data_IF_200744301641
#
_entry.id   IF_200744301641
#
_cell.length_a   1.000
_cell.length_b   1.000
_cell.length_c   1.000
_cell.angle_alpha   90.00
_cell.angle_beta   90.00
_cell.angle_gamma   90.00
#
_symmetry.space_group_name_H-M   'P 1'
#
loop_
_entity.id
_entity.type
_entity.pdbx_description
1 polymer ?
#
# COMPACT_ATOMS: atom_id res chain seq x y z
N UNK A 1 68.81 -32.86 46.68
CA UNK A 1 67.97 -31.71 46.44
C UNK A 1 67.28 -31.55 45.39
N UNK A 2 67.09 -32.22 44.69
CA UNK A 2 66.55 -32.03 43.05
C UNK A 2 64.99 -32.75 43.40
N UNK A 3 64.71 -33.44 44.19
CA UNK A 3 63.14 -34.14 43.90
C UNK A 3 62.71 -33.23 44.35
N UNK A 4 62.57 -32.75 45.36
CA UNK A 4 61.64 -31.45 46.06
C UNK A 4 61.22 -30.05 45.51
N UNK A 5 62.36 -29.78 44.33
CA UNK A 5 61.66 -28.54 43.53
C UNK A 5 60.75 -29.18 42.35
N UNK A 6 60.79 -30.51 41.47
CA UNK A 6 60.27 -30.95 40.79
C UNK A 6 58.86 -31.20 41.16
N UNK A 7 57.99 -31.85 42.54
CA UNK A 7 56.87 -31.85 42.99
C UNK A 7 56.12 -30.45 43.39
N UNK A 8 56.95 -29.38 43.59
CA UNK A 8 56.72 -27.76 43.55
C UNK A 8 56.38 -27.25 42.46
N UNK A 9 57.05 -28.28 41.32
CA UNK A 9 56.67 -27.45 40.00
C UNK A 9 55.61 -27.65 39.76
N UNK A 10 55.22 -29.15 40.02
CA UNK A 10 53.87 -29.88 39.00
C UNK A 10 52.52 -28.74 40.36
N UNK A 11 52.83 -29.14 41.12
CA UNK A 11 51.95 -28.33 42.17
C UNK A 11 51.24 -27.05 41.82
N UNK A 12 52.22 -26.09 41.43
CA UNK A 12 51.63 -24.97 40.86
C UNK A 12 51.52 -24.91 39.52
N UNK A 13 52.01 -25.78 38.77
CA UNK A 13 50.90 -25.98 37.35
C UNK A 13 49.74 -26.61 37.40
N UNK A 14 49.12 -27.12 38.38
CA UNK A 14 47.75 -27.89 38.79
C UNK A 14 47.44 -26.89 39.28
N UNK A 15 47.70 -26.12 40.33
CA UNK A 15 46.98 -24.63 41.13
C UNK A 15 46.50 -23.51 39.46
N UNK A 16 47.77 -23.11 38.75
CA UNK A 16 47.10 -22.78 37.97
C UNK A 16 46.60 -23.38 36.72
N UNK A 17 46.65 -24.07 36.08
CA UNK A 17 45.71 -25.19 35.69
C UNK A 17 44.34 -24.82 36.39
N UNK A 18 43.83 -24.43 37.33
CA UNK A 18 42.70 -24.80 37.82
C UNK A 18 41.86 -23.40 37.82
N UNK A 19 42.53 -22.50 38.18
CA UNK A 19 42.26 -20.99 38.45
C UNK A 19 41.71 -20.62 36.89
N UNK A 20 42.71 -20.86 35.95
CA UNK A 20 42.88 -20.41 34.62
C UNK A 20 41.05 -21.29 33.92
N UNK A 21 40.79 -22.40 34.60
CA UNK A 21 40.18 -22.83 34.11
C UNK A 21 38.55 -22.41 35.02
N UNK A 22 38.41 -21.73 36.27
CA UNK A 22 37.62 -21.32 36.81
C UNK A 22 37.20 -19.92 36.52
N UNK A 23 38.64 -19.20 35.68
CA UNK A 23 38.38 -17.64 34.89
C UNK A 23 37.50 -18.11 33.24
N UNK A 24 37.87 -19.06 33.08
CA UNK A 24 37.21 -19.30 31.49
C UNK A 24 36.01 -19.82 31.98
N UNK A 25 35.98 -20.29 33.12
CA UNK A 25 33.94 -20.86 33.33
C UNK A 25 32.93 -19.62 33.63
N UNK A 26 33.70 -18.27 34.36
CA UNK A 26 33.36 -16.90 34.92
C UNK A 26 33.27 -16.60 33.35
N UNK A 27 33.94 -16.20 32.74
CA UNK A 27 33.72 -15.59 31.29
C UNK A 27 32.63 -16.46 30.59
N UNK A 28 32.68 -17.68 30.24
CA UNK A 28 31.59 -17.93 29.44
C UNK A 28 30.31 -18.10 30.42
N UNK A 29 30.11 -18.09 31.40
CA UNK A 29 28.94 -17.51 32.30
C UNK A 29 28.41 -16.29 31.91
N UNK A 30 29.59 -15.21 31.84
CA UNK A 30 29.15 -13.44 31.72
C UNK A 30 28.40 -13.14 30.23
N UNK A 31 29.07 -14.10 29.54
CA UNK A 31 28.89 -13.95 27.89
C UNK A 31 27.24 -15.07 27.70
N UNK A 32 27.31 -16.30 28.28
CA UNK A 32 25.68 -16.73 28.01
C UNK A 32 24.62 -15.78 29.01
N UNK A 33 24.92 -15.19 30.24
CA UNK A 33 24.12 -14.35 30.26
C UNK A 33 23.77 -13.08 29.74
N UNK A 34 24.63 -12.49 29.12
CA UNK A 34 24.65 -11.08 28.26
C UNK A 34 24.02 -11.63 27.14
N UNK A 35 23.89 -12.54 26.60
CA UNK A 35 22.68 -13.15 25.34
C UNK A 35 21.77 -13.11 25.84
N UNK A 36 21.56 -14.09 26.74
CA UNK A 36 20.18 -14.20 27.58
C UNK A 36 19.33 -12.46 27.63
N UNK A 37 20.15 -11.88 28.50
CA UNK A 37 19.41 -10.57 28.43
C UNK A 37 19.32 -9.59 26.85
N UNK A 38 19.93 -9.66 26.17
CA UNK A 38 19.59 -9.29 25.08
C UNK A 38 18.48 -9.81 24.36
N UNK A 39 18.38 -11.36 24.16
CA UNK A 39 16.78 -11.80 24.34
C UNK A 39 15.86 -11.18 24.25
N UNK A 40 15.77 -11.47 25.79
CA UNK A 40 14.56 -10.71 26.62
C UNK A 40 14.41 -9.62 26.49
N UNK A 41 15.42 -7.69 26.23
CA UNK A 41 14.77 -7.02 26.04
C UNK A 41 14.47 -7.00 24.28
N UNK A 42 15.15 -7.40 23.46
CA UNK A 42 14.00 -7.81 21.78
C UNK A 42 13.24 -8.28 22.18
N UNK A 43 12.84 -9.52 22.72
CA UNK A 43 11.16 -9.99 23.23
C UNK A 43 10.37 -9.23 23.78
N UNK A 44 10.97 -8.02 24.98
CA UNK A 44 10.25 -7.10 25.16
C UNK A 44 9.92 -6.14 24.48
N UNK A 45 10.72 -5.87 23.18
CA UNK A 45 10.50 -4.46 22.76
C UNK A 45 9.38 -4.87 21.53
N UNK A 46 9.95 -5.76 21.01
CA UNK A 46 8.80 -6.68 19.92
C UNK A 46 7.38 -6.97 20.54
N UNK A 47 7.21 -6.93 22.07
CA UNK A 47 5.55 -6.96 22.82
C UNK A 47 5.47 -5.83 22.89
N UNK A 48 5.91 -5.07 23.30
CA UNK A 48 5.27 -3.57 23.65
C UNK A 48 4.81 -2.88 22.31
N UNK A 49 5.63 -3.17 21.23
CA UNK A 49 5.54 -2.40 19.92
C UNK A 49 4.30 -3.11 19.01
N UNK A 50 3.97 -4.12 19.64
CA UNK A 50 2.99 -4.89 18.60
C UNK A 50 1.64 -5.08 19.90
N UNK A 51 1.68 -4.58 20.73
CA UNK A 51 0.96 -4.03 21.95
C UNK A 51 0.32 -2.13 21.47
N UNK A 52 1.10 -1.59 21.36
CA UNK A 52 0.91 -0.38 20.75
C UNK A 52 0.17 -0.41 19.13
N UNK A 53 0.68 -0.88 18.17
CA UNK A 53 0.31 -1.34 17.26
C UNK A 53 -0.88 -1.66 17.34
N UNK A 54 -1.41 -2.20 17.83
CA UNK A 54 -3.04 -3.10 18.48
C UNK A 54 -3.67 -1.70 18.94
N UNK A 55 -2.73 -0.67 19.01
CA UNK A 55 -3.56 0.14 19.57
C UNK A 55 -3.47 1.50 18.60
N UNK A 56 -3.25 1.75 17.87
CA UNK A 56 -3.08 2.59 17.25
C UNK A 56 -4.41 3.00 16.16
N UNK A 57 -5.02 3.59 16.65
CA UNK A 57 -6.62 4.76 15.92
C UNK A 57 -6.12 5.14 14.86
N UNK A 58 -5.92 4.84 13.41
CA UNK A 58 -6.24 5.89 13.11
C UNK A 58 -7.15 6.91 12.31
N UNK A 59 -6.93 7.85 12.31
CA UNK A 59 -8.11 8.99 11.88
C UNK A 59 -8.14 9.29 10.55
N UNK A 60 -6.94 9.07 10.03
CA UNK A 60 -6.33 9.16 8.58
C UNK A 60 -5.75 7.54 7.64
N UNK A 61 -6.07 7.82 6.32
CA UNK A 61 -6.11 6.96 5.40
C UNK A 61 -5.02 7.33 4.64
N UNK A 62 -4.58 6.66 3.93
CA UNK A 62 -3.36 7.10 2.30
C UNK A 62 -3.99 6.08 1.13
N UNK A 63 -4.02 6.21 0.44
CA UNK A 63 -4.66 5.48 -1.14
C UNK A 63 -2.94 5.89 -1.92
N UNK A 64 -2.02 5.02 -2.37
CA UNK A 64 -0.53 4.93 -2.78
C UNK A 64 -1.34 4.04 -3.88
N UNK A 65 -1.61 5.01 -5.32
CA UNK A 65 -2.09 4.30 -6.74
C UNK A 65 -0.90 3.97 -7.54
N UNK A 66 -0.47 3.18 -7.66
CA UNK A 66 0.69 2.80 -8.93
C UNK A 66 -0.58 2.22 -10.59
N UNK A 67 -0.09 2.93 -11.32
CA UNK A 67 -0.61 3.20 -12.74
C UNK A 67 0.03 3.35 -13.39
N UNK A 68 -0.37 3.49 -14.98
CA UNK A 68 0.43 3.71 -16.33
C UNK A 68 0.22 4.96 -16.53
N UNK A 69 -0.45 6.16 -15.71
CA UNK A 69 -0.24 7.24 -15.44
C UNK A 69 -0.28 7.47 -13.76
N UNK A 70 -0.05 9.19 -13.48
CA UNK A 70 -0.44 10.19 -12.14
C UNK A 70 -0.59 11.41 -12.64
N UNK A 71 -1.41 11.78 -11.89
CA UNK A 71 -1.50 13.28 -12.09
C UNK A 71 -2.31 13.56 -10.58
N UNK A 72 -0.94 14.95 -10.37
CA UNK A 72 -1.50 15.30 -8.65
C UNK A 72 -2.68 16.16 -8.75
N UNK A 73 -3.99 16.40 -9.60
CA UNK A 73 -4.67 16.78 -9.39
C UNK A 73 -5.33 17.08 -11.33
N UNK A 74 -6.88 16.74 -11.60
CA UNK A 74 -7.37 16.85 -12.77
C UNK A 74 -7.00 17.98 -13.67
N UNK A 75 -6.11 17.85 -14.97
CA UNK A 75 -6.18 19.29 -15.72
C UNK A 75 -4.83 19.66 -15.28
N UNK A 76 -3.57 18.83 -14.47
CA UNK A 76 -2.16 19.09 -14.49
C UNK A 76 -1.56 18.45 -14.53
N UNK A 77 -0.18 18.32 -14.38
CA UNK A 77 0.55 17.90 -15.30
C UNK A 77 0.57 16.22 -15.18
N UNK A 78 0.42 15.40 -16.07
CA UNK A 78 0.57 13.90 -16.03
C UNK A 78 1.91 13.32 -16.11
N UNK A 79 1.95 12.33 -15.23
CA UNK A 79 3.61 11.76 -15.60
C UNK A 79 3.39 10.10 -16.45
N UNK A 80 4.23 9.02 -16.22
CA UNK A 80 3.97 8.06 -17.42
C UNK A 80 3.25 8.18 -18.44
N UNK A 81 2.85 6.80 -19.29
CA UNK A 81 2.64 7.32 -20.36
C UNK A 81 1.32 5.67 -20.25
N UNK A 82 0.11 6.51 -20.98
CA UNK A 82 -1.01 5.06 -21.42
C UNK A 82 -0.74 4.40 -21.95
N UNK A 83 -1.50 3.26 -21.20
CA UNK A 83 -1.17 1.88 -21.94
C UNK A 83 -1.99 1.51 -23.01
N UNK A 84 -1.33 0.57 -23.70
CA UNK A 84 -2.54 0.21 -24.63
C UNK A 84 -3.72 -0.92 -24.06
N UNK A 85 -3.52 -1.54 -22.80
CA UNK A 85 -4.89 -2.52 -21.99
C UNK A 85 -4.26 -2.01 -21.05
N UNK A 86 -5.34 -2.37 -20.28
CA UNK A 86 -4.87 -2.68 -18.39
C UNK A 86 -4.87 -4.47 -18.29
N UNK A 87 -5.65 -4.43 -17.14
CA UNK A 87 -5.49 -5.71 -16.43
C UNK A 87 -6.59 -6.39 -16.69
N UNK A 88 -6.54 -7.42 -17.24
CA UNK A 88 -7.85 -8.56 -17.75
C UNK A 88 -8.06 -9.79 -16.39
N UNK A 89 -8.87 -10.13 -16.89
CA UNK A 89 -9.10 -10.92 -15.86
C UNK A 89 -8.44 -12.60 -15.43
N UNK A 90 -7.51 -12.78 -16.44
CA UNK A 90 -6.21 -13.88 -16.31
C UNK A 90 -5.22 -13.30 -15.81
N UNK A 91 -4.93 -11.86 -15.99
CA UNK A 91 -4.18 -11.69 -15.28
C UNK A 91 -4.28 -11.41 -13.45
N UNK A 92 -5.16 -10.80 -13.71
CA UNK A 92 -5.97 -11.01 -12.10
C UNK A 92 -6.18 -12.47 -11.08
N UNK A 93 -6.15 -13.65 -11.88
CA UNK A 93 -6.51 -14.50 -11.55
C UNK A 93 -5.15 -15.56 -11.16
N UNK A 94 -4.41 -14.70 -12.22
CA UNK A 94 -2.74 -15.67 -11.98
C UNK A 94 -2.11 -14.77 -10.61
N UNK A 95 -2.51 -13.62 -10.67
CA UNK A 95 -2.19 -12.95 -9.33
C UNK A 95 -2.53 -13.06 -7.93
N UNK A 96 -3.94 -13.65 -8.18
CA UNK A 96 -4.16 -14.19 -7.07
C UNK A 96 -3.71 -15.38 -6.44
N UNK A 97 -3.15 -16.43 -7.67
CA UNK A 97 -2.34 -17.53 -7.28
C UNK A 97 -1.25 -17.53 -6.71
N UNK A 98 -0.22 -16.70 -7.56
CA UNK A 98 1.00 -15.90 -6.94
C UNK A 98 1.09 -16.14 -5.75
N UNK A 99 0.13 -14.64 -5.56
CA UNK A 99 0.08 -14.11 -3.88
C UNK A 99 -0.11 -15.30 -2.96
N UNK A 100 -1.53 -16.09 -3.25
CA UNK A 100 -1.80 -17.27 -2.31
C UNK A 100 -0.91 -18.09 -1.97
N UNK A 101 0.16 -18.36 -2.99
CA UNK A 101 1.62 -19.24 -2.89
C UNK A 101 2.04 -18.62 -2.40
N UNK A 102 2.75 -17.07 -1.65
CA UNK A 102 3.44 -16.25 -1.50
C UNK A 102 2.92 -16.36 0.65
N UNK A 103 1.85 -17.21 0.37
CA UNK A 103 1.29 -17.56 1.56
C UNK A 103 0.29 -16.26 2.12
N UNK A 104 -0.62 -15.51 1.04
CA UNK A 104 -0.79 -14.63 1.08
C UNK A 104 -2.74 -15.19 1.40
N UNK A 105 -3.43 -13.69 1.44
CA UNK A 105 -5.04 -14.46 1.34
C UNK A 105 -5.67 -13.02 0.28
N UNK A 106 -6.09 -13.76 -0.93
CA UNK A 106 -6.85 -13.35 -1.70
C UNK A 106 -7.98 -13.17 -2.22
N UNK A 107 -9.03 -12.17 -2.27
CA UNK A 107 -10.20 -11.90 -2.95
C UNK A 107 -10.73 -11.87 -4.34
N UNK A 108 -11.26 -12.20 -5.20
CA UNK A 108 -11.41 -11.89 -6.47
C UNK A 108 -13.19 -11.48 -6.43
N UNK A 109 -13.24 -10.01 -6.87
CA UNK A 109 -14.78 -9.89 -6.95
C UNK A 109 -15.33 -9.53 -8.50
N UNK A 110 -16.14 -10.15 -8.80
CA UNK A 110 -16.27 -9.79 -9.62
C UNK A 110 -17.77 -8.45 -10.00
N UNK A 111 -17.55 -7.41 -9.85
CA UNK A 111 -18.94 -5.93 -10.12
C UNK A 111 -20.17 -6.95 -10.73
N UNK A 112 -20.14 -7.20 -11.83
CA UNK A 112 -21.23 -7.66 -12.41
C UNK A 112 -22.05 -8.51 -11.90
N UNK A 113 -21.78 -9.46 -10.81
CA UNK A 113 -22.17 -10.58 -10.11
C UNK A 113 -22.55 -9.56 -8.62
N UNK A 114 -21.67 -8.62 -8.43
CA UNK A 114 -21.91 -8.10 -6.84
C UNK A 114 -22.57 -6.97 -7.09
N UNK A 115 -23.53 -6.58 -8.30
CA UNK A 115 -24.37 -5.65 -8.69
C UNK A 115 -25.90 -6.57 -8.54
N UNK A 116 -25.87 -7.68 -8.48
CA UNK A 116 -27.74 -8.08 -8.29
C UNK A 116 -28.56 -8.20 -9.25
N UNK A 117 -27.90 -7.86 -10.30
CA UNK A 117 -28.63 -7.05 -11.64
C UNK A 117 -28.08 -8.16 -12.75
N UNK A 118 -29.30 -8.99 -13.09
CA UNK A 118 -29.19 -9.70 -14.67
C UNK A 118 -28.73 -8.82 -15.69
N UNK A 119 -29.16 -7.92 -16.43
CA UNK A 119 -28.95 -7.44 -17.39
C UNK A 119 -27.14 -6.61 -17.31
N UNK A 120 -26.69 -6.39 -15.75
CA UNK A 120 -25.68 -6.34 -16.19
C UNK A 120 -24.29 -7.26 -15.96
N UNK A 121 -25.10 -8.42 -15.49
CA UNK A 121 -24.19 -10.06 -15.29
C UNK A 121 -24.19 -10.48 -17.37
N UNK A 122 -25.31 -10.28 -17.87
CA UNK A 122 -25.12 -10.78 -19.38
C UNK A 122 -24.59 -9.78 -20.00
N UNK A 123 -24.65 -8.66 -20.28
CA UNK A 123 -24.50 -7.45 -21.47
C UNK A 123 -22.71 -6.57 -20.97
N UNK A 124 -22.99 -6.43 -19.37
CA UNK A 124 -21.55 -5.41 -19.50
C UNK A 124 -20.47 -6.32 -19.70
N UNK A 125 -19.49 -5.39 -20.00
CA UNK A 125 -18.09 -6.04 -20.25
C UNK A 125 -17.89 -6.57 -18.63
N UNK A 126 -16.72 -7.82 -18.70
CA UNK A 126 -15.61 -8.49 -17.40
C UNK A 126 -15.53 -7.19 -16.85
N UNK A 127 -15.64 -7.30 -15.18
CA UNK A 127 -15.10 -6.31 -14.27
C UNK A 127 -15.01 -6.77 -13.14
N UNK A 128 -13.65 -6.71 -12.52
CA UNK A 128 -13.06 -7.60 -11.77
C UNK A 128 -11.98 -6.33 -10.31
N UNK A 129 -12.27 -6.85 -9.41
CA UNK A 129 -11.54 -6.38 -7.89
C UNK A 129 -10.63 -7.08 -7.92
N UNK A 130 -9.19 -7.45 -7.39
CA UNK A 130 -8.59 -8.14 -7.05
C UNK A 130 -7.77 -7.39 -5.57
N UNK A 131 -8.71 -8.19 -4.53
CA UNK A 131 -7.85 -7.63 -2.65
C UNK A 131 -6.93 -8.36 -2.70
N UNK A 132 -6.07 -7.90 -2.35
CA UNK A 132 -4.99 -8.51 -1.54
C UNK A 132 -4.66 -8.20 0.09
N UNK A 133 -5.31 -9.28 0.76
CA UNK A 133 -5.67 -9.10 2.33
C UNK A 133 -4.14 -9.11 3.13
N UNK A 134 -3.62 -7.55 3.49
CA UNK A 134 -2.45 -7.37 3.99
C UNK A 134 -1.39 -7.37 3.26
N UNK A 135 -1.62 -6.86 1.47
CA UNK A 135 -0.58 -7.41 0.62
C UNK A 135 0.40 -6.71 1.02
N UNK A 136 0.85 -5.41 1.24
CA UNK A 136 1.93 -5.05 2.24
C UNK A 136 3.10 -5.53 2.62
N UNK A 137 2.84 -6.35 3.66
CA UNK A 137 2.69 -7.11 4.79
C UNK A 137 3.80 -8.32 4.36
N UNK A 138 2.98 -9.03 3.29
CA UNK A 138 3.67 -10.14 2.83
C UNK A 138 4.43 -9.62 1.38
N UNK A 139 4.31 -8.64 0.66
CA UNK A 139 5.14 -8.15 -0.51
C UNK A 139 6.71 -7.36 -0.02
N UNK A 140 6.34 -7.09 1.48
CA UNK A 140 8.08 -6.37 1.84
C UNK A 140 7.94 -7.19 3.26
N UNK A 141 7.60 -8.42 3.03
CA UNK A 141 8.29 -9.60 4.12
C UNK A 141 10.24 -10.16 3.49
N UNK A 142 10.66 -10.02 2.65
CA UNK A 142 11.96 -9.98 2.55
C UNK A 142 12.64 -9.08 3.25
N UNK A 143 12.18 -7.79 3.04
CA UNK A 143 12.86 -6.64 3.51
C UNK A 143 12.66 -6.59 5.16
N UNK A 144 12.29 -7.41 6.12
CA UNK A 144 11.34 -7.19 7.21
C UNK A 144 10.64 -5.94 7.47
N UNK A 145 10.23 -5.27 6.90
CA UNK A 145 9.47 -4.19 6.90
C UNK A 145 7.88 -4.65 6.75
N UNK A 146 7.14 -3.54 7.33
CA UNK A 146 5.37 -3.71 7.84
C UNK A 146 4.58 -2.98 7.21
N UNK A 147 3.42 -2.76 6.72
CA UNK A 147 2.21 -1.43 6.61
C UNK A 147 2.56 -0.36 7.23
N UNK A 148 2.59 -0.86 8.56
CA UNK A 148 3.17 0.30 9.41
C UNK A 148 4.68 1.28 8.73
N UNK A 149 5.99 0.61 8.71
CA UNK A 149 6.58 0.90 8.60
C UNK A 149 6.58 1.74 6.84
N UNK A 150 5.75 1.33 6.01
CA UNK A 150 5.42 2.03 5.07
C UNK A 150 4.62 2.82 5.12
N UNK A 151 3.25 3.10 5.83
CA UNK A 151 2.79 4.27 6.25
C UNK A 151 3.39 5.08 7.00
N UNK A 152 4.43 5.19 7.97
CA UNK A 152 5.48 6.18 8.80
C UNK A 152 6.18 6.79 7.30
N UNK A 153 6.69 6.04 6.43
CA UNK A 153 7.32 6.49 5.33
C UNK A 153 6.60 7.84 4.46
N UNK A 154 4.99 7.40 4.29
CA UNK A 154 4.50 8.30 3.59
C UNK A 154 3.34 9.24 4.46
N UNK A 155 3.53 9.14 5.70
CA UNK A 155 2.97 10.50 6.94
C UNK A 155 4.49 11.02 6.82
N UNK A 156 5.50 11.12 6.70
CA UNK A 156 6.22 12.38 6.68
C UNK A 156 6.83 13.12 6.02
N UNK A 157 5.90 12.89 4.42
CA UNK A 157 5.89 13.47 3.19
C UNK A 157 5.04 14.44 3.32
N UNK A 158 5.33 15.95 2.77
CA UNK A 158 4.54 17.34 2.64
C UNK A 158 4.08 16.98 1.05
N UNK A 159 2.71 16.57 1.52
CA UNK A 159 1.31 16.78 0.48
C UNK A 159 1.17 17.98 0.18
N UNK A 160 1.30 18.22 -1.51
CA UNK A 160 0.12 19.01 -1.63
C UNK A 160 -0.96 19.15 -1.55
N UNK A 161 -1.34 20.54 -0.32
CA UNK A 161 -2.02 21.16 -0.51
C UNK A 161 -2.95 22.00 -1.07
N UNK A 162 -2.47 22.61 -2.07
CA UNK A 162 -2.81 23.02 -2.99
C UNK A 162 -2.83 22.27 -4.36
N UNK A 163 -3.80 23.33 -5.16
CA UNK A 163 -3.70 22.77 -7.26
C UNK A 163 -4.60 24.03 -7.98
N UNK A 164 -3.75 24.14 -9.13
CA UNK A 164 -4.91 24.84 -10.21
C UNK A 164 -5.82 24.23 -10.82
N UNK A 165 -7.28 24.75 -10.29
CA UNK A 165 -8.65 24.70 -10.73
C UNK A 165 -9.19 25.53 -11.14
N UNK A 166 -10.02 25.44 -12.28
CA UNK A 166 -10.86 26.53 -12.67
C UNK A 166 -9.93 28.21 -12.51
N UNK A 167 -8.78 28.40 -13.37
CA UNK A 167 -8.34 29.64 -13.71
C UNK A 167 -7.46 29.79 -12.78
N UNK A 168 -7.44 29.29 -11.53
CA UNK A 168 -6.65 30.13 -10.19
C UNK A 168 -6.54 29.02 -9.48
N UNK A 169 -5.16 29.23 -8.46
CA UNK A 169 -5.04 28.01 -7.34
C UNK A 169 -5.78 28.46 -6.27
N UNK A 170 -6.34 27.00 -5.82
CA UNK A 170 -7.14 26.74 -4.96
C UNK A 170 -6.52 26.02 -3.64
N UNK A 171 -6.85 25.58 -2.60
CA UNK A 171 -7.00 24.91 -1.40
C UNK A 171 -7.12 23.49 -1.56
N UNK A 172 -6.75 22.24 -1.05
CA UNK A 172 -6.85 21.58 -1.87
C UNK A 172 -8.03 20.97 -0.15
N UNK A 173 -9.34 20.81 0.16
CA UNK A 173 -10.14 20.83 1.25
C UNK A 173 -10.72 19.01 0.95
N UNK A 174 -10.70 19.07 0.22
CA UNK A 174 -11.14 16.96 -0.21
C UNK A 174 -10.47 15.76 -0.07
N UNK A 175 -8.95 16.49 -0.01
CA UNK A 175 -7.91 15.51 0.27
C UNK A 175 -6.84 15.99 -0.06
N UNK A 176 -5.58 15.53 0.63
CA UNK A 176 -4.16 15.68 -0.36
C UNK A 176 -3.69 15.05 -1.59
N UNK A 177 -2.45 15.52 -2.65
CA UNK A 177 -2.04 14.58 -3.27
C UNK A 177 -0.31 14.70 -3.61
N UNK A 178 0.48 13.43 -4.10
CA UNK A 178 1.93 13.68 -4.29
C UNK A 178 1.76 12.51 -5.53
N UNK A 179 2.70 13.07 -6.42
CA UNK A 179 3.09 12.14 -7.26
C UNK A 179 4.15 11.80 -7.23
N UNK A 180 5.41 10.56 -7.61
CA UNK A 180 6.23 9.58 -7.63
C UNK A 180 6.65 8.99 -9.05
N UNK A 181 8.43 9.50 -9.30
CA UNK A 181 8.69 9.28 -9.88
C UNK A 181 10.15 8.68 -10.22
N UNK A 182 11.09 8.46 -10.79
CA UNK A 182 11.88 8.49 -11.01
C UNK A 182 13.06 9.44 -10.07
N UNK A 183 12.65 10.98 -10.45
CA UNK A 183 12.91 12.48 -10.68
C UNK A 183 12.37 13.08 -9.64
N UNK A 184 12.83 13.80 -8.76
CA UNK A 184 11.59 14.87 -7.64
C UNK A 184 11.42 16.37 -8.67
N UNK A 185 10.43 16.43 -8.44
CA UNK A 185 10.35 17.84 -9.07
C UNK A 185 9.05 18.83 -7.61
N UNK A 186 9.87 20.27 -6.99
CA UNK A 186 9.31 21.25 -6.38
C UNK A 186 7.94 21.48 -7.02
N UNK A 187 6.49 21.68 -6.34
CA UNK A 187 5.77 22.12 -7.35
C UNK A 187 5.43 23.75 -7.96
N UNK A 188 5.25 23.79 -8.69
CA UNK A 188 4.91 25.15 -9.61
C UNK A 188 3.31 24.80 -9.86
N UNK A 189 2.14 25.31 -9.19
CA UNK A 189 0.81 25.59 -9.46
C UNK A 189 0.85 25.98 -10.34
N UNK A 190 1.45 27.14 -10.85
CA UNK A 190 1.08 28.31 -11.83
C UNK A 190 1.02 27.80 -13.37
N UNK A 191 2.16 26.72 -13.63
CA UNK A 191 2.00 26.23 -14.82
C UNK A 191 1.61 24.78 -14.29
N UNK A 192 0.69 24.25 -13.69
CA UNK A 192 -0.17 23.72 -13.22
C UNK A 192 0.81 22.28 -13.11
N UNK A 193 1.86 21.97 -12.51
CA UNK A 193 2.54 21.16 -12.21
C UNK A 193 2.86 21.08 -10.48
N UNK A 194 2.55 19.70 -10.09
CA UNK A 194 2.54 19.23 -8.28
C UNK A 194 3.85 19.47 -8.14
N UNK A 195 3.80 18.46 -7.02
CA UNK A 195 5.10 18.05 -6.42
C UNK A 195 5.04 16.57 -7.04
N UNK A 196 6.63 16.07 -6.96
CA UNK A 196 6.86 14.96 -7.58
C UNK A 196 7.88 14.26 -6.79
N UNK A 197 7.60 13.25 -5.97
CA UNK A 197 8.63 12.74 -4.83
C UNK A 197 9.76 11.78 -5.67
N UNK A 198 10.83 11.38 -5.85
CA UNK A 198 11.43 10.98 -6.30
C UNK A 198 11.29 9.40 -5.51
N UNK A 199 12.08 8.40 -6.19
CA UNK A 199 11.77 6.70 -5.70
C UNK A 199 13.20 6.90 -4.67
N UNK A 200 13.89 7.34 -4.96
CA UNK A 200 15.59 6.89 -4.53
C UNK A 200 15.08 7.70 -2.95
N UNK A 201 14.18 8.38 -2.42
CA UNK A 201 13.66 9.20 -1.17
C UNK A 201 12.57 8.36 -0.65
N UNK A 202 11.72 7.51 -1.50
CA UNK A 202 10.66 6.29 -0.51
C UNK A 202 10.96 5.49 -1.04
N UNK A 203 11.70 4.31 -0.14
CA UNK A 203 12.16 3.39 -0.53
C UNK A 203 11.87 1.96 -0.62
N UNK A 204 10.74 2.08 0.40
CA UNK A 204 9.61 1.41 0.85
C UNK A 204 8.37 1.47 -0.48
N UNK A 205 7.97 2.58 -0.95
CA UNK A 205 7.13 2.87 -2.00
C UNK A 205 7.69 2.10 -3.41
N UNK A 206 9.32 2.26 -3.50
CA UNK A 206 9.41 1.98 -4.45
C UNK A 206 9.92 0.43 -4.72
N UNK A 207 10.06 -0.28 -3.58
CA UNK A 207 9.88 -1.83 -3.50
C UNK A 207 8.80 -2.60 -4.06
N UNK A 208 7.79 -2.05 -2.88
CA UNK A 208 6.46 -2.10 -3.71
C UNK A 208 6.32 -1.92 -5.11
N UNK A 209 6.39 -0.99 -5.63
CA UNK A 209 6.39 -1.18 -7.08
C UNK A 209 7.33 -1.96 -8.20
N UNK A 210 8.10 -2.14 -7.62
CA UNK A 210 9.32 -3.30 -8.48
C UNK A 210 9.27 -4.71 -7.74
N UNK A 211 7.95 -4.80 -6.97
CA UNK A 211 7.53 -6.68 -6.46
C UNK A 211 6.16 -6.69 -7.25
N UNK A 212 5.75 -5.68 -8.20
CA UNK A 212 4.67 -6.19 -8.71
C UNK A 212 4.62 -6.90 -10.10
N UNK A 213 5.62 -6.91 -10.87
CA UNK A 213 5.96 -7.56 -12.05
C UNK A 213 5.55 -8.88 -11.85
N UNK A 214 6.08 -9.79 -10.79
CA UNK A 214 6.34 -10.90 -9.66
C UNK A 214 4.68 -11.55 -9.85
N UNK A 215 4.09 -10.89 -8.96
CA UNK A 215 2.23 -10.86 -9.28
C UNK A 215 1.64 -10.91 -10.83
N UNK A 216 1.87 -9.44 -11.41
CA UNK A 216 1.41 -8.93 -12.24
C UNK A 216 1.52 -9.17 -14.16
N UNK A 217 3.24 -9.56 -14.11
CA UNK A 217 4.20 -9.64 -15.25
C UNK A 217 3.98 -8.56 -16.24
N UNK A 218 4.93 -8.56 -17.40
CA UNK A 218 5.32 -7.59 -18.04
C UNK A 218 3.94 -5.58 -17.57
N UNK A 219 2.92 -6.25 -17.48
CA UNK A 219 2.15 -5.34 -17.00
C UNK A 219 1.84 -4.61 -15.90
N UNK A 220 2.90 -5.11 -14.67
CA UNK A 220 3.04 -4.72 -13.40
C UNK A 220 4.46 -3.82 -13.03
N UNK A 221 5.23 -3.86 -14.54
CA UNK A 221 6.24 -2.85 -14.61
C UNK A 221 6.31 -1.44 -15.15
N UNK A 222 6.94 -0.58 -14.93
CA UNK A 222 7.44 0.45 -15.00
C UNK A 222 5.73 1.53 -14.65
N UNK A 223 5.22 1.31 -13.75
CA UNK A 223 3.97 1.90 -13.58
C UNK A 223 4.97 2.97 -12.20
N UNK A 224 3.88 4.25 -12.59
CA UNK A 224 4.31 5.71 -11.96
C UNK A 224 3.10 5.75 -10.52
N UNK A 225 3.99 6.29 -9.37
CA UNK A 225 2.42 6.58 -8.08
C UNK A 225 1.98 7.78 -8.04
N UNK A 226 0.74 7.48 -7.49
CA UNK A 226 -0.01 8.87 -7.01
C UNK A 226 -0.62 8.33 -5.59
N UNK A 227 -0.31 9.18 -4.55
CA UNK A 227 -0.85 9.38 -3.67
C UNK A 227 -1.61 10.35 -2.69
N UNK A 228 -3.15 9.59 -2.30
CA UNK A 228 -4.14 10.07 -1.72
C UNK A 228 -3.96 10.09 -0.52
N UNK A 229 -4.01 11.41 -0.20
CA UNK A 229 -3.70 11.75 1.73
C UNK A 229 -5.34 12.31 1.97
N UNK A 230 -6.03 10.90 2.98
CA UNK A 230 -7.24 11.75 3.54
C UNK A 230 -6.53 12.19 4.88
N UNK A 231 -6.22 13.07 5.61
CA UNK A 231 -6.17 13.66 6.58
C UNK A 231 -6.76 13.26 7.76
N UNK A 232 -8.39 12.98 7.21
CA UNK A 232 -9.37 12.75 8.22
C UNK A 232 -10.57 12.20 7.49
N UNK A 233 -10.89 11.08 8.34
CA UNK A 233 -11.71 10.14 7.19
C UNK A 233 -13.34 10.59 7.40
N UNK A 234 -13.41 11.38 8.44
CA UNK A 234 -14.57 12.50 8.72
C UNK A 234 -15.24 13.18 8.02
N UNK A 235 -14.04 13.87 7.49
CA UNK A 235 -13.99 15.40 6.57
C UNK A 235 -13.71 14.99 5.00
N UNK A 236 -12.77 14.10 4.60
CA UNK A 236 -12.10 13.57 3.44
C UNK A 236 -12.62 13.01 2.34
N UNK A 237 -12.53 12.96 1.14
CA UNK A 237 -13.04 11.65 0.27
C UNK A 237 -12.90 12.32 -1.38
N UNK A 238 -13.52 11.48 -2.18
CA UNK A 238 -13.53 11.69 -3.58
C UNK A 238 -15.08 11.28 -3.85
N UNK A 239 -15.61 11.82 -4.82
CA UNK A 239 -16.78 11.28 -5.32
C UNK A 239 -17.24 10.63 -6.24
N UNK A 240 -17.75 9.61 -7.02
CA UNK A 240 -18.04 9.11 -8.22
C UNK A 240 -17.33 9.42 -9.20
N UNK A 241 -16.36 8.92 -9.63
CA UNK A 241 -15.74 9.25 -11.04
C UNK A 241 -14.99 7.70 -11.35
N UNK A 242 -14.34 7.89 -13.04
CA UNK A 242 -13.74 6.75 -13.33
C UNK A 242 -12.22 7.27 -13.42
N UNK A 243 -11.19 6.80 -13.67
CA UNK A 243 -9.93 6.87 -13.73
C UNK A 243 -9.66 7.03 -15.18
N UNK A 244 -9.57 7.94 -16.03
CA UNK A 244 -9.93 8.20 -17.14
C UNK A 244 -8.99 8.41 -17.87
N UNK A 245 -7.62 8.94 -17.17
CA UNK A 245 -5.85 9.23 -17.57
C UNK A 245 -5.13 7.80 -17.42
N UNK A 246 -6.06 6.86 -16.55
CA UNK A 246 -5.37 5.24 -16.38
C UNK A 246 -6.08 4.24 -17.12
N UNK A 247 -4.85 3.25 -17.40
CA UNK A 247 -5.88 1.80 -17.96
C UNK A 247 -5.02 0.64 -16.49
N UNK A 248 -4.37 0.74 -15.88
CA UNK A 248 -3.99 0.33 -14.60
C UNK A 248 -3.58 0.62 -13.57
N UNK A 249 -4.37 0.10 -12.84
CA UNK A 249 -4.27 0.07 -11.26
C UNK A 249 -3.68 -0.88 -9.98
N UNK A 250 -2.67 -0.44 -9.63
CA UNK A 250 -2.30 -1.38 -8.32
C UNK A 250 -2.40 -0.73 -6.79
N UNK A 251 -3.30 -0.24 -5.70
CA UNK A 251 -3.37 0.69 -5.07
C UNK A 251 -3.26 -0.26 -3.72
N UNK A 252 -2.67 0.62 -2.86
CA UNK A 252 -2.33 0.26 -1.58
C UNK A 252 -3.09 0.78 -0.37
N UNK A 253 -3.97 0.45 0.34
CA UNK A 253 -4.80 1.04 1.70
C UNK A 253 -4.03 1.18 2.56
N UNK A 254 -3.10 2.38 3.65
CA UNK A 254 -2.93 2.52 5.07
C UNK A 254 -3.69 3.88 5.94
N UNK A 255 -3.30 2.96 6.67
CA UNK A 255 -4.15 4.05 8.11
C UNK A 255 -5.42 3.40 8.11
N UNK A 256 -6.66 4.37 8.55
CA UNK A 256 -7.67 3.69 8.96
C UNK A 256 -8.41 3.31 7.64
N UNK A 257 -9.69 2.38 8.42
CA UNK A 257 -10.69 1.52 6.76
C UNK A 257 -11.16 2.42 6.39
N UNK A 258 -10.97 2.45 4.83
CA UNK A 258 -11.74 3.52 4.08
C UNK A 258 -12.30 2.21 3.21
N UNK A 259 -13.98 2.25 2.91
CA UNK A 259 -14.27 1.53 2.07
C UNK A 259 -14.00 2.22 0.61
N UNK A 260 -14.33 1.63 -0.64
CA UNK A 260 -14.07 1.48 -2.04
C UNK A 260 -15.64 1.13 -2.26
N UNK A 261 -16.42 1.89 -2.58
CA UNK A 261 -17.53 2.00 -3.71
C UNK A 261 -17.75 2.00 -4.95
N UNK A 262 -18.24 1.21 -5.17
CA UNK A 262 -18.42 1.07 -6.92
C UNK A 262 -19.80 1.03 -7.16
N UNK A 263 -20.08 1.93 -8.41
CA UNK A 263 -21.77 1.75 -8.65
C UNK A 263 -21.43 1.50 -10.30
N UNK A 264 -22.52 0.72 -11.03
CA UNK A 264 -22.68 1.10 -12.20
C UNK A 264 -23.39 1.73 -12.71
N UNK A 265 -23.13 2.30 -13.82
CA UNK A 265 -24.39 3.40 -14.79
C UNK A 265 -24.46 2.96 -16.17
N UNK A 266 -25.44 4.07 -17.00
CA UNK A 266 -25.89 3.56 -18.20
C UNK A 266 -26.78 4.62 -18.25
N UNK A 267 -26.39 5.58 -19.46
CA UNK A 267 -27.20 6.96 -20.04
C UNK A 267 -27.22 8.04 -18.65
N UNK A 268 -26.44 8.22 -17.61
CA UNK A 268 -26.17 8.71 -16.20
C UNK A 268 -26.82 8.26 -15.52
N UNK A 269 -27.77 6.86 -15.87
CA UNK A 269 -28.87 6.46 -14.85
C UNK A 269 -27.89 5.42 -14.25
N UNK A 270 -28.67 5.49 -12.54
CA UNK A 270 -27.65 4.31 -11.84
C UNK A 270 -28.03 2.77 -12.01
N UNK A 271 -27.70 1.70 -11.77
CA UNK A 271 -28.12 0.64 -12.59
C UNK A 271 -27.42 -0.41 -11.24
N UNK A 272 -28.09 -0.91 -10.71
CA UNK A 272 -27.64 -1.98 -9.49
C UNK A 272 -27.56 -1.64 -8.81
N UNK A 273 -27.05 -3.02 -7.96
CA UNK A 273 -26.58 -2.45 -6.43
C UNK A 273 -25.33 -1.90 -6.43
N UNK A 274 -24.88 -0.93 -5.03
CA UNK A 274 -23.82 -0.66 -5.18
C UNK A 274 -23.38 -1.38 -3.77
N UNK A 275 -21.61 -2.08 -4.72
CA UNK A 275 -20.66 -3.16 -4.47
C UNK A 275 -19.63 -1.90 -3.29
N UNK A 276 -19.75 -2.68 -2.54
CA UNK A 276 -19.00 -1.92 -1.69
C UNK A 276 -17.85 -2.72 -0.51
N UNK A 277 -16.54 -2.38 -1.21
CA UNK A 277 -15.42 -3.17 -1.09
C UNK A 277 -14.36 -2.69 -0.17
N UNK A 278 -14.56 -2.86 1.66
CA UNK A 278 -14.02 -2.30 2.99
C UNK A 278 -12.24 -2.98 2.24
N UNK A 279 -11.70 -1.86 2.11
CA UNK A 279 -10.34 -2.09 2.36
C UNK A 279 -9.76 -1.62 3.82
N UNK A 280 -8.93 -2.32 4.39
CA UNK A 280 -8.23 -1.89 5.71
C UNK A 280 -6.51 -1.36 5.09
N UNK A 281 -6.29 -1.05 6.52
CA UNK A 281 -4.48 -1.24 6.80
C UNK A 281 -3.60 -2.23 6.18
N UNK A 282 -3.12 -2.12 5.25
CA UNK A 282 -1.77 -3.12 4.28
C UNK A 282 -2.43 -3.51 3.26
N UNK A 283 -3.46 -3.54 3.16
CA UNK A 283 -4.70 -4.34 2.11
C UNK A 283 -4.06 -3.57 0.64
N UNK A 284 -3.63 -4.59 -0.03
CA UNK A 284 -3.64 -3.85 -1.87
C UNK A 284 -4.62 -4.41 -2.45
N UNK A 285 -5.07 -3.35 -3.61
CA UNK A 285 -6.05 -3.99 -4.09
C UNK A 285 -5.91 -3.95 -5.95
N UNK A 286 -6.31 -4.84 -6.63
CA UNK A 286 -5.79 -4.70 -8.61
C UNK A 286 -7.26 -4.35 -9.22
N UNK A 287 -7.37 -3.30 -9.60
CA UNK A 287 -8.44 -2.98 -10.88
C UNK A 287 -8.14 -3.98 -12.35
N UNK A 288 -9.55 -4.11 -12.94
CA UNK A 288 -9.27 -4.78 -14.05
C UNK A 288 -9.42 -3.51 -15.28
N UNK A 289 -8.98 -3.19 -16.08
CA UNK A 289 -9.18 -2.32 -16.71
C UNK A 289 -10.95 -1.28 -16.89
N UNK A 290 -11.52 -2.58 -17.01
CA UNK A 290 -13.15 -2.30 -17.02
C UNK A 290 -13.16 -1.60 -15.56
N UNK A 291 -12.73 -1.82 -14.43
CA UNK A 291 -13.14 -1.64 -13.10
C UNK A 291 -12.65 -0.25 -12.82
N UNK A 292 -11.29 0.09 -13.09
CA UNK A 292 -10.70 1.66 -13.15
C UNK A 292 -11.74 2.73 -13.66
N UNK A 293 -13.15 2.61 -14.76
CA UNK A 293 -13.76 3.11 -14.64
C UNK A 293 -12.93 4.29 -16.45
N UNK A 294 -12.23 3.81 -16.58
CA UNK A 294 -11.31 4.60 -17.67
C UNK A 294 -12.62 5.34 -18.73
N UNK A 295 -13.19 4.19 -19.03
CA UNK A 295 -14.53 4.50 -20.17
C UNK A 295 -15.56 4.82 -19.59
N UNK A 296 -15.43 5.30 -18.53
CA UNK A 296 -16.90 6.15 -18.05
C UNK A 296 -17.53 6.92 -18.19
N UNK A 297 -17.40 7.85 -19.37
CA UNK A 297 -17.69 9.08 -19.90
C UNK A 297 -18.59 8.27 -21.57
N UNK A 298 -18.69 7.11 -21.78
CA UNK A 298 -19.47 6.41 -23.04
C UNK A 298 -20.79 6.10 -22.26
N UNK A 299 -21.44 7.14 -22.92
CA UNK A 299 -22.80 6.88 -22.21
C UNK A 299 -23.92 5.78 -22.36
N UNK A 300 -23.37 5.24 -23.40
CA UNK A 300 -24.71 3.76 -24.24
C UNK A 300 -24.11 2.92 -23.22
N UNK A 301 -22.51 2.61 -22.58
CA UNK A 301 -22.47 1.58 -22.40
C UNK A 301 -22.69 1.29 -20.97
N UNK A 302 -22.73 0.22 -20.30
CA UNK A 302 -22.58 -0.32 -18.73
C UNK A 302 -21.47 0.59 -18.27
N UNK A 303 -20.68 1.35 -17.32
CA UNK A 303 -20.07 1.87 -16.85
C UNK A 303 -19.90 1.93 -15.57
N UNK A 304 -18.48 1.87 -15.07
CA UNK A 304 -18.42 1.75 -14.12
C UNK A 304 -17.79 3.33 -13.45
N UNK A 305 -18.07 3.52 -12.14
CA UNK A 305 -17.50 4.85 -11.57
C UNK A 305 -17.32 4.24 -9.47
N UNK A 306 -16.05 4.99 -9.00
CA UNK A 306 -15.51 4.67 -8.17
C UNK A 306 -15.91 6.15 -7.20
N UNK A 307 -16.03 5.65 -5.67
CA UNK A 307 -16.15 6.56 -4.72
C UNK A 307 -15.34 6.36 -3.43
N UNK A 308 -14.56 6.99 -2.86
CA UNK A 308 -14.03 6.57 -1.17
C UNK A 308 -14.26 8.29 -0.33
N UNK A 309 -14.46 8.05 1.03
CA UNK A 309 -14.39 8.83 1.80
C UNK A 309 -15.80 8.86 2.97
N UNK A 310 -15.75 9.84 3.54
CA UNK A 310 -17.07 10.40 3.98
C UNK A 310 -18.21 10.71 3.57
N UNK A 311 -19.65 10.24 4.36
CA UNK A 311 -20.73 10.22 3.71
C UNK A 311 -21.00 11.47 2.37
N UNK A 312 -20.53 12.08 2.50
CA UNK A 312 -20.63 13.75 1.74
C UNK A 312 -20.60 13.27 -0.01
N UNK A 313 -19.05 12.58 0.22
CA UNK A 313 -19.08 12.12 -0.92
C UNK A 313 -19.57 11.09 -1.63
N UNK A 314 -19.80 10.51 -1.10
CA UNK A 314 -20.64 8.80 -1.44
C UNK A 314 -22.15 9.43 -2.08
N UNK A 315 -22.84 10.67 -2.26
CA UNK A 315 -23.78 10.43 -2.68
C UNK A 315 -23.54 10.59 -4.30
N UNK A 316 -24.89 10.48 -4.50
CA UNK A 316 -24.82 10.52 -6.55
C UNK A 316 -25.63 11.41 -6.69
N UNK A 317 -25.24 12.72 -7.56
CA UNK A 317 -26.27 13.54 -7.67
C UNK A 317 -27.50 13.17 -8.90
N UNK A 318 -29.03 12.80 -8.79
CA UNK A 318 -29.38 12.96 -10.15
C UNK A 318 -29.95 11.46 -9.72
N UNK A 319 -30.15 10.59 -9.06
CA UNK A 319 -30.81 9.47 -8.90
C UNK A 319 -32.24 10.30 -8.71
N UNK A 320 -33.33 10.40 -8.86
CA UNK A 320 -34.56 10.42 -8.47
C UNK A 320 -35.26 9.19 -8.15
N UNK A 321 -35.65 9.05 -7.05
CA UNK A 321 -36.13 7.85 -6.43
C UNK A 321 -38.08 7.56 -7.57
#
# INVERSE_FOLDING_TARGET
MMVNEFERSLKRRKVEDEEEKEEEGMMLKEKSWGIFEKKGKEKEEKKEKKEEIKKRKFTQTISITYGDQAENHVGMQMIGRLSESGFGERELVEAKRKFEEMGGVAELIDLRESSGVKSIQKNADPAFVLVLRKGVDVLLKERGETADDFFDEQVSLDADKKAFMYGRIVNKIARHNLCFSEEGQEPDYENKKGRIVGYSSVPLLSHLRDSFPELLGEKGEGLVAEGNYYYDVSKCGIGFHGDGERKKVVAVRLGASLPLHYQWFVENGVVGNRVKLVLNHGDVYVMSEKATGNDWKKRKDYTLRHAAGCEKFLKIKGSVG
#
